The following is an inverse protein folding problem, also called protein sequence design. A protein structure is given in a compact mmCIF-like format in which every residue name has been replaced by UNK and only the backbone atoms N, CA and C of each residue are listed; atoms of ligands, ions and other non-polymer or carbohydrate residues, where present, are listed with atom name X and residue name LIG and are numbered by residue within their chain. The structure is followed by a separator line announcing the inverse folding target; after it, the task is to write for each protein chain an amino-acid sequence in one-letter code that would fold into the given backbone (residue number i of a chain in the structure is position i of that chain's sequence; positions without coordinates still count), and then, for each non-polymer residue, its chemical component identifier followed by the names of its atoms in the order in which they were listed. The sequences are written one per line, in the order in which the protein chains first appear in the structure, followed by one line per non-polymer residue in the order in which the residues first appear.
data_IF_957541522381
#
_entry.id   IF_957541522381
#
_cell.length_a   1.000
_cell.length_b   1.000
_cell.length_c   1.000
_cell.angle_alpha   90.00
_cell.angle_beta   90.00
_cell.angle_gamma   90.00
#
_symmetry.space_group_name_H-M   'P 1'
#
loop_
_entity.id
_entity.type
_entity.pdbx_description
1 polymer ?
#
# COMPACT_ATOMS: atom_id res chain seq x y z
N UNK A 1 -3.58 78.67 -73.91
CA UNK A 1 -4.77 78.92 -73.44
C UNK A 1 -5.82 78.55 -73.36
N UNK A 2 -6.83 78.32 -73.14
CA UNK A 2 -7.80 76.78 -72.75
C UNK A 2 -8.31 76.73 -74.18
N UNK A 3 -7.62 75.11 -74.10
CA UNK A 3 -8.62 73.98 -75.25
C UNK A 3 -9.83 74.19 -75.58
N UNK A 4 -10.32 75.06 -74.39
CA UNK A 4 -12.21 74.54 -74.39
C UNK A 4 -12.58 76.28 -74.85
N UNK A 5 -12.06 77.13 -75.02
CA UNK A 5 -12.19 78.08 -75.79
C UNK A 5 -11.80 77.81 -77.60
N UNK A 6 -10.49 77.51 -77.73
CA UNK A 6 -10.14 77.20 -79.06
C UNK A 6 -11.71 76.17 -79.52
N UNK A 7 -11.96 75.36 -79.04
CA UNK A 7 -12.98 74.74 -79.35
C UNK A 7 -14.76 75.46 -79.48
N UNK A 8 -14.64 75.96 -78.34
CA UNK A 8 -15.97 77.11 -78.62
C UNK A 8 -15.73 77.96 -80.20
N UNK A 9 -14.49 78.45 -79.99
CA UNK A 9 -14.43 79.24 -81.44
C UNK A 9 -14.57 78.24 -82.73
N UNK A 10 -13.99 77.35 -82.99
CA UNK A 10 -14.12 76.64 -83.70
C UNK A 10 -15.26 76.04 -84.18
N UNK A 11 -16.07 75.63 -82.85
CA UNK A 11 -17.68 75.57 -82.95
C UNK A 11 -18.91 76.75 -83.63
N UNK A 12 -18.12 77.94 -82.94
CA UNK A 12 -19.20 79.53 -83.74
C UNK A 12 -18.63 79.88 -84.97
N UNK A 13 -17.89 78.96 -85.58
CA UNK A 13 -17.54 79.71 -86.92
C UNK A 13 -17.63 78.90 -87.61
N UNK A 14 -18.24 77.46 -87.62
CA UNK A 14 -18.53 76.15 -88.19
C UNK A 14 -19.52 76.76 -89.26
N UNK A 15 -19.33 76.18 -90.24
CA UNK A 15 -20.87 77.24 -91.18
C UNK A 15 -22.28 76.13 -91.50
N UNK A 16 -21.99 74.70 -90.94
CA UNK A 16 -23.37 73.54 -91.10
C UNK A 16 -23.06 72.89 -89.80
N UNK A 17 -23.94 72.30 -89.81
CA UNK A 17 -24.25 71.35 -88.42
C UNK A 17 -23.40 70.12 -88.81
N UNK A 18 -22.88 69.88 -89.83
CA UNK A 18 -21.52 68.80 -89.98
C UNK A 18 -20.88 69.40 -89.91
N UNK A 19 -20.61 70.81 -90.37
CA UNK A 19 -18.71 71.11 -89.92
C UNK A 19 -19.12 71.02 -88.20
N UNK A 20 -20.02 71.46 -87.69
CA UNK A 20 -19.88 71.03 -86.26
C UNK A 20 -19.41 69.98 -85.44
N UNK A 21 -20.48 69.05 -86.21
CA UNK A 21 -20.01 67.67 -85.57
C UNK A 21 -18.78 67.07 -85.92
N UNK A 22 -18.41 67.84 -86.73
CA UNK A 22 -16.93 67.06 -87.19
C UNK A 22 -16.00 67.95 -86.57
N UNK A 23 -15.99 69.09 -86.24
CA UNK A 23 -15.03 69.81 -85.09
C UNK A 23 -15.44 69.14 -83.61
N UNK A 24 -16.65 68.80 -83.41
CA UNK A 24 -16.67 67.74 -82.20
C UNK A 24 -15.94 66.21 -82.15
N UNK A 25 -16.36 65.49 -83.46
CA UNK A 25 -15.54 64.61 -83.33
C UNK A 25 -13.98 64.78 -83.44
N UNK A 26 -13.19 65.54 -83.56
CA UNK A 26 -11.83 66.11 -83.74
C UNK A 26 -11.70 66.01 -82.75
N UNK A 27 -12.20 66.76 -82.02
CA UNK A 27 -12.05 67.00 -80.37
C UNK A 27 -11.91 66.44 -79.19
N UNK A 28 -12.84 65.50 -79.71
CA UNK A 28 -12.94 64.04 -78.74
C UNK A 28 -11.99 62.84 -78.99
N UNK A 29 -11.69 62.61 -80.45
CA UNK A 29 -10.22 62.03 -81.26
C UNK A 29 -8.92 62.33 -80.29
N UNK A 30 -8.90 64.03 -80.44
CA UNK A 30 -7.85 64.51 -79.33
C UNK A 30 -7.59 64.29 -78.25
N UNK A 31 -8.70 64.24 -77.34
CA UNK A 31 -9.13 63.53 -75.92
C UNK A 31 -8.41 62.33 -75.74
N UNK A 32 -9.23 61.37 -76.57
CA UNK A 32 -8.68 60.28 -76.26
C UNK A 32 -7.60 59.57 -76.46
N UNK A 33 -6.56 60.06 -77.83
CA UNK A 33 -5.11 60.35 -77.36
C UNK A 33 -4.23 60.85 -76.82
N UNK A 34 -5.02 61.79 -76.24
CA UNK A 34 -4.17 62.76 -74.90
C UNK A 34 -4.07 61.95 -73.55
N UNK A 35 -5.20 60.95 -73.80
CA UNK A 35 -5.30 60.15 -72.20
C UNK A 35 -6.35 58.88 -72.65
N UNK A 36 -5.36 58.00 -73.45
CA UNK A 36 -5.57 56.75 -73.70
C UNK A 36 -5.89 56.28 -72.36
N UNK A 37 -5.90 56.09 -71.30
CA UNK A 37 -6.38 55.75 -69.70
C UNK A 37 -7.88 55.95 -69.36
N UNK A 38 -8.48 57.31 -69.69
CA UNK A 38 -9.58 57.65 -69.30
C UNK A 38 -10.31 56.35 -69.72
N UNK A 39 -10.85 55.45 -70.14
CA UNK A 39 -11.55 54.33 -70.28
C UNK A 39 -11.20 53.64 -69.33
N UNK A 40 -9.98 53.44 -69.32
CA UNK A 40 -9.22 52.38 -67.71
C UNK A 40 -10.06 52.88 -66.30
N UNK A 41 -10.68 54.39 -66.02
CA UNK A 41 -11.05 54.71 -64.75
C UNK A 41 -12.01 54.46 -64.45
N UNK A 42 -11.94 53.86 -63.47
CA UNK A 42 -13.36 53.51 -62.32
C UNK A 42 -14.17 54.73 -62.05
N UNK A 43 -14.90 54.30 -62.63
CA UNK A 43 -16.23 55.72 -62.30
C UNK A 43 -16.62 55.30 -60.75
N UNK A 44 -17.42 56.56 -60.80
CA UNK A 44 -18.13 56.65 -58.97
C UNK A 44 -18.59 55.64 -59.09
N UNK A 45 -19.02 54.57 -59.64
CA UNK A 45 -20.59 53.49 -59.70
C UNK A 45 -19.60 52.20 -59.87
N UNK A 46 -18.39 51.83 -60.63
CA UNK A 46 -17.42 51.07 -60.34
C UNK A 46 -16.94 50.89 -58.95
N UNK A 47 -16.08 51.87 -58.68
CA UNK A 47 -16.02 52.19 -57.21
C UNK A 47 -17.52 51.59 -56.01
N UNK A 48 -18.71 51.98 -56.26
CA UNK A 48 -19.66 51.79 -55.73
C UNK A 48 -20.04 50.65 -55.61
N UNK A 49 -19.94 49.93 -56.85
CA UNK A 49 -20.38 48.70 -56.82
C UNK A 49 -19.49 47.65 -56.26
N UNK A 50 -18.41 47.78 -56.59
CA UNK A 50 -17.10 47.01 -55.94
C UNK A 50 -17.15 47.78 -54.24
N UNK A 51 -17.25 48.69 -53.56
CA UNK A 51 -17.66 48.43 -51.85
C UNK A 51 -19.07 47.60 -51.69
N UNK A 52 -19.70 47.36 -52.27
CA UNK A 52 -20.98 46.66 -51.76
C UNK A 52 -20.66 45.62 -52.31
N UNK A 53 -19.68 45.12 -53.14
CA UNK A 53 -19.32 43.57 -53.41
C UNK A 53 -18.24 43.41 -52.30
N UNK A 54 -17.58 43.92 -52.17
CA UNK A 54 -16.77 43.71 -50.81
C UNK A 54 -17.63 43.96 -49.50
N UNK A 55 -18.01 44.77 -49.10
CA UNK A 55 -19.23 44.54 -47.62
C UNK A 55 -20.14 43.21 -48.12
N UNK A 56 -20.65 42.28 -49.18
CA UNK A 56 -21.69 41.47 -49.53
C UNK A 56 -20.78 40.24 -48.67
N UNK A 57 -19.16 40.07 -49.47
CA UNK A 57 -18.32 39.28 -49.49
C UNK A 57 -17.88 39.35 -47.46
N UNK A 58 -17.59 40.38 -46.98
CA UNK A 58 -16.93 40.66 -45.35
C UNK A 58 -18.23 39.70 -44.58
N UNK A 59 -20.31 40.24 -44.87
CA UNK A 59 -20.64 39.53 -44.28
C UNK A 59 -21.14 38.14 -44.66
N UNK A 60 -20.49 37.68 -45.34
CA UNK A 60 -21.05 36.06 -45.94
C UNK A 60 -19.08 35.75 -45.08
N UNK A 61 -18.29 35.85 -45.58
CA UNK A 61 -17.10 35.66 -44.17
C UNK A 61 -17.29 35.61 -42.95
N UNK A 62 -17.98 36.57 -42.49
CA UNK A 62 -18.51 36.51 -40.90
C UNK A 62 -19.46 35.75 -40.84
N UNK A 63 -20.49 35.45 -41.32
CA UNK A 63 -21.44 34.44 -41.00
C UNK A 63 -20.74 32.94 -41.21
N UNK A 64 -19.80 32.91 -42.20
CA UNK A 64 -19.21 31.34 -42.20
C UNK A 64 -18.41 31.38 -41.46
N UNK A 65 -17.56 32.11 -40.76
CA UNK A 65 -16.84 31.99 -39.35
C UNK A 65 -17.69 31.95 -37.99
N UNK A 66 -19.16 32.60 -38.41
CA UNK A 66 -19.59 32.30 -36.66
C UNK A 66 -20.24 30.78 -36.77
N UNK A 67 -20.52 30.38 -37.91
CA UNK A 67 -20.89 29.22 -38.01
C UNK A 67 -19.73 28.00 -37.59
N UNK A 68 -18.84 28.19 -38.38
CA UNK A 68 -17.56 27.25 -38.02
C UNK A 68 -17.46 27.65 -36.61
N UNK A 69 -17.45 28.22 -35.74
CA UNK A 69 -16.97 29.02 -34.46
C UNK A 69 -17.95 28.07 -33.68
N UNK A 70 -19.34 27.90 -34.02
CA UNK A 70 -20.06 27.44 -33.37
C UNK A 70 -20.25 25.83 -33.62
N UNK A 71 -19.77 25.29 -34.42
CA UNK A 71 -19.50 23.73 -34.74
C UNK A 71 -18.55 23.53 -33.90
N UNK A 72 -17.54 24.42 -34.17
CA UNK A 72 -15.89 23.79 -33.11
C UNK A 72 -16.68 23.90 -31.32
N UNK A 73 -17.41 24.54 -31.40
CA UNK A 73 -17.80 24.88 -29.83
C UNK A 73 -18.41 23.63 -29.53
N UNK A 74 -19.43 23.05 -30.49
CA UNK A 74 -20.18 21.93 -29.88
C UNK A 74 -19.24 20.31 -30.54
N UNK A 75 -18.55 20.75 -31.10
CA UNK A 75 -17.24 19.49 -31.06
C UNK A 75 -16.88 19.55 -29.84
N UNK A 76 -16.14 20.37 -29.55
CA UNK A 76 -15.34 20.61 -27.78
C UNK A 76 -15.89 20.65 -27.12
N UNK A 77 -17.24 20.89 -26.57
CA UNK A 77 -18.54 20.19 -25.72
C UNK A 77 -18.63 19.09 -25.43
N UNK A 78 -19.12 17.96 -26.70
CA UNK A 78 -18.82 16.74 -26.90
C UNK A 78 -17.70 16.11 -26.20
N UNK A 79 -16.58 16.77 -26.84
CA UNK A 79 -15.08 15.63 -26.54
C UNK A 79 -14.93 15.80 -25.06
N UNK A 80 -15.52 17.02 -24.48
CA UNK A 80 -15.44 17.41 -22.79
C UNK A 80 -16.41 16.17 -22.49
N UNK A 81 -17.92 16.28 -22.69
CA UNK A 81 -18.70 15.17 -21.96
C UNK A 81 -18.00 13.65 -22.23
N UNK A 82 -18.13 13.20 -23.41
CA UNK A 82 -17.07 11.66 -23.42
C UNK A 82 -15.91 11.53 -22.65
N UNK A 83 -15.13 12.54 -22.28
CA UNK A 83 -13.43 12.19 -21.36
C UNK A 83 -14.18 12.19 -19.83
N UNK A 84 -15.12 13.11 -19.73
CA UNK A 84 -15.53 13.10 -18.41
C UNK A 84 -16.29 11.88 -18.50
N UNK A 85 -17.28 10.91 -19.06
CA UNK A 85 -17.83 9.76 -19.29
C UNK A 85 -16.46 8.58 -18.86
N UNK A 86 -15.74 9.14 -19.29
CA UNK A 86 -14.28 8.08 -20.05
C UNK A 86 -13.15 7.92 -18.40
N UNK A 87 -13.54 9.39 -17.58
CA UNK A 87 -12.72 9.22 -16.78
C UNK A 87 -13.42 8.56 -15.48
N UNK A 88 -15.12 9.08 -15.29
CA UNK A 88 -15.73 8.52 -14.26
C UNK A 88 -15.80 6.95 -14.59
N UNK A 89 -15.70 6.53 -16.13
CA UNK A 89 -15.67 5.18 -15.77
C UNK A 89 -14.35 4.43 -15.16
N UNK A 90 -13.43 5.09 -15.79
CA UNK A 90 -12.19 4.74 -15.22
C UNK A 90 -11.72 4.49 -13.71
N UNK A 91 -12.80 5.85 -13.17
CA UNK A 91 -12.37 5.89 -11.47
C UNK A 91 -13.49 4.87 -10.80
N UNK A 92 -14.49 4.46 -11.19
CA UNK A 92 -15.27 3.13 -10.63
C UNK A 92 -14.76 1.97 -11.38
N UNK A 93 -13.92 1.64 -12.03
CA UNK A 93 -13.11 0.42 -12.28
C UNK A 93 -11.58 0.16 -11.39
N UNK A 94 -11.19 1.44 -10.93
CA UNK A 94 -10.19 1.15 -10.35
C UNK A 94 -10.83 1.10 -9.17
N UNK A 95 -11.70 1.86 -7.89
CA UNK A 95 -12.56 1.51 -7.23
C UNK A 95 -12.58 0.40 -7.16
N UNK A 96 -13.45 -0.28 -7.92
CA UNK A 96 -14.11 -1.95 -8.02
C UNK A 96 -12.63 -2.97 -7.95
N UNK A 97 -11.86 -2.37 -8.61
CA UNK A 97 -10.44 -3.33 -8.22
C UNK A 97 -9.72 -3.00 -7.06
N UNK A 98 -9.71 -2.05 -6.33
CA UNK A 98 -9.20 -2.01 -5.07
C UNK A 98 -9.94 -2.19 -3.74
N UNK A 99 -11.74 -2.22 -4.09
CA UNK A 99 -12.10 -3.37 -3.31
C UNK A 99 -11.90 -4.55 -3.16
N UNK A 100 -12.09 -4.93 -4.28
CA UNK A 100 -11.46 -6.82 -4.72
C UNK A 100 -10.21 -6.83 -4.00
N UNK A 101 -9.27 -6.15 -4.22
CA UNK A 101 -7.50 -6.21 -3.36
C UNK A 101 -7.83 -5.91 -2.10
N UNK A 102 -8.85 -5.18 -1.39
CA UNK A 102 -9.02 -5.19 0.21
C UNK A 102 -9.60 -6.74 0.63
N UNK A 103 -10.45 -6.93 -0.33
CA UNK A 103 -11.30 -8.29 0.25
C UNK A 103 -10.51 -9.56 0.43
N UNK A 104 -9.52 -9.44 -0.99
CA UNK A 104 -8.37 -10.86 -0.77
C UNK A 104 -7.57 -10.75 -0.10
N UNK A 105 -7.34 -9.55 0.28
CA UNK A 105 -6.14 -9.44 1.65
C UNK A 105 -6.42 -9.66 3.37
N UNK A 106 -7.65 -9.31 3.25
CA UNK A 106 -8.99 -9.45 4.52
C UNK A 106 -9.13 -11.22 4.29
N UNK A 107 -9.22 -11.69 3.29
CA UNK A 107 -9.16 -13.20 3.32
C UNK A 107 -7.61 -13.80 3.65
N UNK A 108 -6.99 -12.94 3.38
CA UNK A 108 -5.39 -13.91 3.05
C UNK A 108 -5.08 -13.21 4.63
N UNK A 109 -5.29 -12.59 5.13
CA UNK A 109 -4.70 -12.22 6.57
C UNK A 109 -5.55 -12.97 8.14
N UNK A 110 -6.92 -13.72 7.63
CA UNK A 110 -7.69 -14.11 8.48
C UNK A 110 -7.31 -16.01 8.04
N UNK A 111 -6.77 -16.21 7.25
CA UNK A 111 -5.77 -17.56 7.12
C UNK A 111 -4.79 -17.95 7.43
N UNK A 112 -3.79 -16.80 7.49
CA UNK A 112 -2.32 -16.58 8.58
C UNK A 112 -2.88 -16.45 9.93
N UNK A 113 -4.06 -15.97 10.18
CA UNK A 113 -3.93 -15.87 11.70
C UNK A 113 -4.85 -17.36 12.58
N UNK A 114 -5.66 -18.11 11.42
CA UNK A 114 -6.12 -19.13 11.52
C UNK A 114 -4.85 -20.20 11.83
N UNK A 115 -3.99 -19.97 11.01
CA UNK A 115 -2.59 -20.97 10.66
C UNK A 115 -1.78 -20.71 11.87
N UNK A 116 -1.45 -19.90 12.57
CA UNK A 116 -0.82 -19.38 13.34
C UNK A 116 -1.34 -19.51 14.48
N UNK A 117 -2.91 -19.64 14.95
CA UNK A 117 -3.63 -20.09 15.88
C UNK A 117 -3.73 -21.68 15.97
N UNK A 118 -3.63 -22.42 14.87
CA UNK A 118 -3.52 -23.98 15.04
C UNK A 118 -2.28 -24.34 15.51
N UNK A 119 -0.68 -23.25 14.86
CA UNK A 119 0.63 -23.61 15.36
C UNK A 119 0.58 -23.58 17.13
N UNK A 120 0.05 -22.47 17.27
CA UNK A 120 0.71 -22.57 18.65
C UNK A 120 -0.68 -23.30 19.61
N UNK A 121 -1.77 -24.03 19.13
CA UNK A 121 -2.42 -24.59 20.16
C UNK A 121 -1.50 -25.95 20.08
N UNK A 122 -0.96 -26.43 18.86
CA UNK A 122 0.18 -27.25 18.91
C UNK A 122 1.15 -27.72 19.51
N UNK A 123 1.62 -26.59 19.86
CA UNK A 123 2.94 -26.30 20.46
C UNK A 123 3.20 -26.05 21.98
N UNK A 124 1.49 -25.82 22.58
CA UNK A 124 1.17 -25.74 23.55
C UNK A 124 0.87 -27.26 24.26
N UNK A 125 0.07 -28.33 23.48
CA UNK A 125 -0.01 -29.57 23.65
C UNK A 125 1.57 -30.10 23.70
N UNK A 126 2.53 -30.16 22.48
CA UNK A 126 3.58 -30.36 22.52
C UNK A 126 4.14 -30.53 24.25
N UNK A 127 3.83 -29.05 25.01
CA UNK A 127 4.80 -28.43 25.92
C UNK A 127 3.69 -29.34 27.01
N UNK A 128 2.96 -29.11 26.96
CA UNK A 128 2.31 -29.88 27.95
C UNK A 128 2.46 -31.11 28.10
N UNK A 129 2.87 -32.11 26.63
CA UNK A 129 3.11 -33.57 26.86
C UNK A 129 4.67 -33.28 27.44
N UNK A 130 5.75 -32.42 27.18
CA UNK A 130 6.87 -32.62 27.86
C UNK A 130 6.99 -32.56 29.24
N UNK A 131 5.88 -31.46 29.89
CA UNK A 131 6.19 -31.69 30.67
C UNK A 131 5.33 -32.41 31.57
N UNK A 132 4.43 -33.38 30.86
CA UNK A 132 3.85 -34.47 31.69
C UNK A 132 4.81 -35.73 32.35
N UNK A 133 5.60 -35.44 30.72
CA UNK A 133 7.02 -36.75 30.92
C UNK A 133 8.18 -36.24 32.04
N UNK A 134 8.36 -35.13 31.98
CA UNK A 134 9.27 -34.81 33.02
C UNK A 134 9.09 -35.12 34.39
N UNK A 135 7.60 -34.50 34.73
CA UNK A 135 7.17 -34.46 36.04
C UNK A 135 6.83 -36.45 36.15
N UNK A 136 6.94 -37.48 35.47
CA UNK A 136 6.82 -38.19 35.35
C UNK A 136 8.34 -39.31 35.72
N UNK A 137 9.16 -38.91 35.05
CA UNK A 137 10.82 -38.86 35.24
C UNK A 137 11.13 -38.76 37.04
N UNK A 138 10.87 -37.22 37.01
CA UNK A 138 11.54 -37.05 38.20
C UNK A 138 10.28 -37.54 39.85
N UNK A 139 8.93 -38.30 39.64
CA UNK A 139 8.36 -39.14 39.94
C UNK A 139 9.08 -40.54 40.31
N UNK A 140 9.94 -40.74 39.54
CA UNK A 140 10.55 -42.53 39.07
C UNK A 140 11.90 -42.40 39.96
N UNK A 141 12.48 -41.05 39.70
CA UNK A 141 13.47 -40.57 40.23
C UNK A 141 13.37 -40.51 41.75
N UNK A 142 12.49 -39.68 42.44
CA UNK A 142 12.45 -39.58 43.94
C UNK A 142 12.06 -41.01 44.54
N UNK A 143 11.18 -41.68 43.92
CA UNK A 143 10.66 -42.98 44.30
C UNK A 143 11.97 -43.98 44.80
N UNK A 144 12.62 -43.64 43.77
CA UNK A 144 14.04 -44.74 43.76
C UNK A 144 15.08 -44.56 44.88
N UNK A 145 15.29 -43.14 45.28
CA UNK A 145 15.75 -42.10 46.24
C UNK A 145 15.16 -42.66 47.54
N UNK A 146 13.87 -42.36 47.82
CA UNK A 146 13.18 -43.50 48.65
C UNK A 146 13.62 -44.63 49.10
N UNK A 147 13.39 -45.65 48.17
CA UNK A 147 13.75 -46.75 48.61
C UNK A 147 15.13 -47.03 48.68
N UNK A 148 15.79 -46.45 48.63
CA UNK A 148 17.60 -46.57 48.50
C UNK A 148 17.78 -46.16 49.75
N UNK A 149 17.48 -44.69 50.40
CA UNK A 149 16.79 -44.36 51.73
C UNK A 149 16.60 -45.43 52.93
N UNK A 150 15.48 -45.67 52.52
CA UNK A 150 15.18 -47.10 53.21
C UNK A 150 16.15 -47.94 53.48
N UNK A 151 16.54 -48.76 52.40
CA UNK A 151 17.65 -49.60 52.76
C UNK A 151 18.76 -49.41 53.43
N UNK A 152 19.47 -48.09 53.01
CA UNK A 152 20.34 -47.62 53.97
C UNK A 152 19.84 -48.00 55.39
N UNK A 153 18.65 -47.30 55.99
CA UNK A 153 18.24 -47.10 57.38
C UNK A 153 18.27 -48.80 57.50
N UNK A 154 17.72 -49.36 57.09
CA UNK A 154 17.53 -50.79 57.00
C UNK A 154 18.93 -50.89 57.52
N UNK A 155 19.82 -51.44 57.00
CA UNK A 155 21.03 -51.96 57.02
C UNK A 155 21.66 -51.25 58.39
N UNK A 156 21.66 -49.82 58.65
CA UNK A 156 22.36 -48.80 59.80
C UNK A 156 21.44 -49.48 61.00
N UNK A 157 20.00 -49.88 61.31
CA UNK A 157 19.32 -50.38 61.89
C UNK A 157 19.85 -52.26 62.68
N UNK A 158 20.28 -52.63 61.54
CA UNK A 158 20.71 -54.01 61.82
C UNK A 158 21.78 -53.84 62.04
N UNK A 159 23.16 -53.23 61.52
CA UNK A 159 23.97 -52.85 62.09
C UNK A 159 24.48 -52.58 63.91
N UNK A 160 23.18 -51.30 64.05
CA UNK A 160 23.14 -51.25 65.61
C UNK A 160 22.87 -52.15 66.71
N UNK A 161 21.77 -52.74 66.02
CA UNK A 161 21.28 -53.67 66.88
C UNK A 161 22.31 -54.83 66.80
N UNK A 162 23.45 -55.50 65.80
CA UNK A 162 24.56 -55.90 66.09
C UNK A 162 24.92 -55.50 67.22
N UNK A 163 25.46 -54.40 67.51
CA UNK A 163 26.65 -53.76 68.16
C UNK A 163 26.20 -54.02 70.07
N UNK A 164 24.67 -53.62 69.65
CA UNK A 164 24.14 -53.51 71.02
C UNK A 164 24.02 -55.03 71.55
N UNK A 165 23.84 -55.83 70.71
CA UNK A 165 23.83 -57.38 71.21
C UNK A 165 25.53 -57.74 71.73
N UNK A 166 26.02 -57.08 71.08
CA UNK A 166 27.54 -57.77 70.93
C UNK A 166 27.99 -57.18 72.54
N UNK A 167 27.68 -55.73 73.07
CA UNK A 167 27.50 -54.96 73.72
C UNK A 167 26.66 -55.61 74.91
N UNK A 168 26.04 -56.18 75.12
CA UNK A 168 25.07 -57.18 76.43
C UNK A 168 26.40 -58.04 76.39
N UNK A 169 25.99 -58.70 75.13
CA UNK A 169 26.93 -60.06 75.55
C UNK A 169 28.81 -59.77 76.43
N UNK A 170 29.38 -58.61 75.80
CA UNK A 170 30.28 -58.39 76.86
C UNK A 170 30.03 -58.10 78.33
N UNK A 171 29.28 -57.36 77.99
CA UNK A 171 28.55 -56.58 79.64
C UNK A 171 28.75 -57.73 80.40
N UNK A 172 27.54 -58.90 80.13
CA UNK A 172 27.23 -60.22 80.37
C UNK A 172 28.68 -60.91 80.89
N UNK A 173 29.76 -60.93 80.09
CA UNK A 173 30.79 -62.00 80.40
C UNK A 173 31.12 -61.44 81.17
N UNK A 174 32.06 -59.53 81.25
CA UNK A 174 32.27 -59.28 82.51
C UNK A 174 31.89 -59.06 83.59
N UNK A 175 30.36 -58.88 83.49
CA UNK A 175 29.83 -59.47 85.27
C UNK A 175 30.26 -61.10 85.43
N UNK A 176 29.74 -61.52 85.01
CA UNK A 176 29.70 -63.28 85.28
C UNK A 176 31.47 -62.87 85.48
N UNK A 177 32.69 -62.43 85.04
CA UNK A 177 34.03 -62.95 85.14
C UNK A 177 34.73 -62.18 86.41
N UNK A 178 33.60 -61.68 87.02
CA UNK A 178 33.65 -60.65 88.67
C UNK A 178 32.53 -61.23 89.34
N UNK A 179 31.59 -61.69 89.19
CA UNK A 179 30.82 -62.58 90.06
C UNK A 179 31.55 -64.11 90.11
N UNK A 180 31.93 -64.58 89.87
CA UNK A 180 32.25 -66.06 89.64
C UNK A 180 33.44 -66.02 91.07
N UNK A 181 34.90 -65.20 90.79
CA UNK A 181 35.87 -65.16 91.64
C UNK A 181 35.06 -65.00 93.18
N UNK A 182 34.09 -63.75 93.17
CA UNK A 182 33.55 -62.97 94.26
C UNK A 182 32.92 -63.50 95.03
N UNK A 183 32.07 -65.11 94.40
CA UNK A 183 31.00 -66.02 94.83
C UNK A 183 32.36 -67.02 95.66
N UNK A 184 33.10 -67.80 94.97
CA UNK A 184 34.53 -68.22 95.43
C UNK A 184 35.06 -67.57 96.62
N UNK A 185 35.24 -66.35 96.68
CA UNK A 185 35.86 -65.70 97.96
C UNK A 185 35.08 -65.48 98.65
N UNK A 186 33.62 -65.67 98.80
CA UNK A 186 32.29 -65.33 99.54
C UNK A 186 32.18 -66.68 100.45
N UNK A 187 32.49 -67.83 99.61
CA UNK A 187 32.18 -69.40 100.27
C UNK A 187 33.07 -69.67 101.16
N UNK A 188 34.74 -69.35 100.59
CA UNK A 188 35.71 -69.38 101.72
C UNK A 188 36.03 -68.72 102.77
N UNK A 189 35.73 -67.49 102.74
CA UNK A 189 35.29 -66.54 103.99
C UNK A 189 34.06 -67.33 104.85
N UNK A 190 33.25 -67.77 104.03
CA UNK A 190 32.17 -68.31 105.34
C UNK A 190 32.56 -69.70 105.75
N UNK A 191 33.65 -70.59 104.89
CA UNK A 191 34.13 -71.77 105.63
C UNK A 191 35.51 -71.66 106.49
N UNK A 192 35.70 -70.60 106.33
CA UNK A 192 36.54 -69.90 107.14
C UNK A 192 36.12 -70.02 109.03
N UNK A 193 34.96 -68.91 108.41
CA UNK A 193 34.07 -68.51 109.86
C UNK A 193 33.70 -69.26 110.66
N UNK A 194 32.78 -70.34 109.66
CA UNK A 194 32.49 -71.48 110.55
C UNK A 194 33.49 -72.64 111.33
N UNK A 195 34.70 -73.24 110.54
CA UNK A 195 35.63 -73.34 111.15
C UNK A 195 36.27 -72.75 112.13
N UNK A 196 36.09 -71.49 112.06
CA UNK A 196 36.72 -70.86 113.70
C UNK A 196 35.56 -70.67 114.75
N UNK A 197 34.53 -70.85 114.48
CA UNK A 197 33.10 -70.83 115.47
C UNK A 197 33.08 -72.59 116.06
N UNK A 198 33.61 -73.23 115.39
CA UNK A 198 33.46 -74.48 115.92
C UNK A 198 34.41 -75.27 116.63
#
# INVERSE_FOLDING_TARGET
MSSVVELYEALASAPDDRARARVIAEAFERLEERYPHLHDLATQRHVRESELRLQHEIEQVRANLALQIEQLRGEVQQQIEQLRGEVHQEIEQLRGEVQQQIEQLRGEVHQEIEQLRGEVHQEIEQLRGEVQQQIELLRGEVHQEIEQLRGEVRQQVERLRGEVKTEIERSRNSLLAWLVPLMFAQVGAIAALVKLLA
#
